data_IF_080849367857
#
_entry.id   IF_080849367857
#
_cell.length_a   1.000
_cell.length_b   1.000
_cell.length_c   1.000
_cell.angle_alpha   90.00
_cell.angle_beta   90.00
_cell.angle_gamma   90.00
#
_symmetry.space_group_name_H-M   'P 1'
#
loop_
_entity.id
_entity.type
_entity.pdbx_description
1 polymer ?
#
# COMPACT_ATOMS: atom_id res chain seq x y z
N UNK A 1 2.77 -47.77 -32.75
CA UNK A 1 2.72 -46.41 -32.11
C UNK A 1 3.43 -46.26 -30.96
N UNK A 2 4.74 -46.19 -30.33
CA UNK A 2 5.06 -46.26 -28.66
C UNK A 2 5.03 -45.34 -28.34
N UNK A 3 4.18 -45.83 -27.05
CA UNK A 3 4.20 -44.80 -26.06
C UNK A 3 4.95 -44.34 -25.04
N UNK A 4 5.11 -42.78 -25.62
CA UNK A 4 6.48 -41.87 -24.97
C UNK A 4 5.55 -41.82 -23.57
N UNK A 5 6.33 -42.18 -22.81
CA UNK A 5 6.23 -41.80 -20.95
C UNK A 5 6.43 -40.48 -20.56
N UNK A 6 5.34 -39.93 -19.81
CA UNK A 6 5.10 -38.35 -19.27
C UNK A 6 6.68 -38.71 -18.86
N UNK A 7 7.37 -37.13 -19.07
CA UNK A 7 8.64 -36.88 -18.41
C UNK A 7 8.24 -36.55 -16.85
N UNK A 8 8.97 -36.60 -16.06
CA UNK A 8 8.77 -36.80 -14.74
C UNK A 8 9.14 -35.17 -14.47
N UNK A 9 8.34 -34.23 -14.27
CA UNK A 9 9.15 -32.93 -13.60
C UNK A 9 9.91 -33.10 -12.44
N UNK A 10 11.14 -32.82 -12.81
CA UNK A 10 11.56 -32.89 -11.75
C UNK A 10 11.37 -31.68 -10.15
N UNK A 11 11.41 -32.29 -9.27
CA UNK A 11 10.76 -30.77 -7.89
C UNK A 11 11.91 -30.34 -8.27
N UNK A 12 11.33 -28.65 -8.66
CA UNK A 12 12.49 -27.81 -7.89
C UNK A 12 13.65 -27.51 -6.88
N UNK A 13 14.66 -27.64 -7.07
CA UNK A 13 15.76 -27.89 -6.05
C UNK A 13 15.38 -26.80 -5.13
N UNK A 14 15.76 -27.52 -3.59
CA UNK A 14 15.51 -27.01 -2.52
C UNK A 14 16.28 -26.37 -1.96
N UNK A 15 15.99 -25.12 -2.10
CA UNK A 15 17.06 -23.54 -1.68
C UNK A 15 17.49 -23.72 -0.67
N UNK A 16 19.30 -23.39 -0.47
CA UNK A 16 20.02 -23.63 0.56
C UNK A 16 20.00 -22.46 1.44
N UNK A 17 19.63 -23.29 2.96
CA UNK A 17 19.96 -22.20 3.98
C UNK A 17 20.01 -21.27 4.36
N UNK A 18 21.09 -20.74 3.83
CA UNK A 18 21.83 -19.52 3.50
C UNK A 18 21.09 -18.77 2.58
N UNK A 19 20.89 -19.35 1.41
CA UNK A 19 19.65 -18.22 0.44
C UNK A 19 18.43 -17.83 1.33
N UNK A 20 18.17 -18.80 2.02
CA UNK A 20 16.95 -18.36 3.11
C UNK A 20 16.97 -17.69 3.89
N UNK A 21 18.04 -17.22 4.67
CA UNK A 21 18.12 -16.67 5.91
C UNK A 21 18.91 -15.16 4.94
N UNK A 22 19.66 -15.57 4.10
CA UNK A 22 19.69 -14.38 3.86
C UNK A 22 18.19 -12.98 2.70
N UNK A 23 17.85 -13.90 2.52
CA UNK A 23 16.04 -13.44 1.77
C UNK A 23 15.44 -12.54 3.32
N UNK A 24 15.54 -13.06 4.20
CA UNK A 24 15.12 -13.00 5.43
C UNK A 24 15.77 -11.42 6.29
N UNK A 25 16.72 -11.36 6.20
CA UNK A 25 17.42 -10.59 6.24
C UNK A 25 17.23 -9.42 5.42
N UNK A 26 17.55 -9.20 4.01
CA UNK A 26 16.88 -8.44 2.90
C UNK A 26 15.68 -8.06 3.02
N UNK A 27 14.73 -8.76 3.35
CA UNK A 27 13.35 -8.18 3.33
C UNK A 27 13.17 -7.73 4.94
N UNK A 28 13.64 -8.29 5.94
CA UNK A 28 13.43 -7.08 6.99
C UNK A 28 14.64 -5.87 7.23
N UNK A 29 15.58 -5.49 6.27
CA UNK A 29 16.04 -4.23 6.12
C UNK A 29 14.98 -3.61 5.26
N UNK A 30 14.67 -4.00 4.33
CA UNK A 30 13.40 -3.67 3.27
C UNK A 30 12.50 -3.10 4.26
N UNK A 31 11.75 -4.02 4.87
CA UNK A 31 10.61 -3.18 5.83
C UNK A 31 11.01 -2.35 7.00
N UNK A 32 11.93 -1.98 7.27
CA UNK A 32 12.68 -0.69 8.10
C UNK A 32 13.01 0.23 7.43
N UNK A 33 13.61 0.39 6.33
CA UNK A 33 13.51 1.63 5.94
C UNK A 33 12.06 1.89 4.84
N UNK A 34 11.33 0.81 4.81
CA UNK A 34 9.73 1.40 4.45
C UNK A 34 8.66 1.90 5.22
N UNK A 35 9.18 1.24 6.59
CA UNK A 35 8.89 1.60 7.99
C UNK A 35 8.79 3.08 8.35
N UNK A 36 10.16 3.59 8.18
CA UNK A 36 10.73 5.23 8.03
C UNK A 36 9.92 5.81 7.13
N UNK A 37 9.70 5.59 5.56
CA UNK A 37 9.11 6.27 4.76
C UNK A 37 7.73 6.20 5.18
N UNK A 38 7.09 5.24 5.91
CA UNK A 38 5.51 5.44 6.29
C UNK A 38 5.85 6.21 7.20
N UNK A 39 6.47 6.57 8.06
CA UNK A 39 6.58 7.08 9.42
C UNK A 39 6.35 8.73 8.86
N UNK A 40 7.87 9.01 7.80
CA UNK A 40 7.48 10.14 7.81
C UNK A 40 6.42 11.18 6.69
N UNK A 41 5.74 10.03 5.38
CA UNK A 41 4.98 10.49 4.84
C UNK A 41 3.31 10.46 5.83
N UNK A 42 2.87 9.90 6.43
CA UNK A 42 1.71 9.68 6.96
C UNK A 42 1.91 10.52 8.21
N UNK A 43 2.49 10.80 8.59
CA UNK A 43 3.05 12.29 10.03
C UNK A 43 2.40 13.39 8.88
N UNK A 44 3.33 13.88 8.05
CA UNK A 44 3.16 14.81 7.15
C UNK A 44 1.96 14.90 6.04
N UNK A 45 0.87 14.17 6.17
CA UNK A 45 -0.04 13.43 5.27
C UNK A 45 -1.47 13.30 6.55
N UNK A 46 -1.09 13.62 7.93
CA UNK A 46 -1.99 13.59 8.65
C UNK A 46 -3.05 14.49 8.36
N UNK A 47 -4.53 13.98 8.46
CA UNK A 47 -5.64 14.85 7.78
C UNK A 47 -5.78 15.96 6.88
N UNK A 48 -5.00 15.17 6.11
CA UNK A 48 -5.34 15.49 4.17
C UNK A 48 -6.16 14.99 3.40
N UNK A 49 -6.25 15.31 2.21
CA UNK A 49 -7.16 14.87 1.42
C UNK A 49 -6.37 13.87 0.44
N UNK A 50 -6.87 12.55 0.55
CA UNK A 50 -6.36 11.63 -0.13
C UNK A 50 -6.30 11.97 -1.76
N UNK A 51 -7.58 12.46 -2.28
CA UNK A 51 -7.99 12.47 -3.75
C UNK A 51 -7.24 13.94 -3.84
N UNK A 52 -7.18 14.75 -3.41
CA UNK A 52 -6.63 16.14 -3.69
C UNK A 52 -4.84 15.75 -3.71
N UNK A 53 -4.18 14.86 -2.79
CA UNK A 53 -2.73 14.73 -2.78
C UNK A 53 -2.47 14.12 -4.71
N UNK A 54 -3.28 12.82 -4.26
CA UNK A 54 -3.56 12.03 -5.85
C UNK A 54 -3.89 12.71 -7.47
N UNK A 55 -4.81 13.60 -7.38
CA UNK A 55 -4.81 14.32 -8.35
C UNK A 55 -4.53 15.87 -8.85
N UNK A 56 -4.05 16.49 -7.80
CA UNK A 56 -3.15 17.75 -7.41
C UNK A 56 -2.06 17.99 -7.47
N UNK A 57 -1.95 16.84 -6.85
CA UNK A 57 0.08 16.83 -5.96
C UNK A 57 -0.30 17.70 -4.94
N UNK A 58 -1.21 18.21 -3.74
CA UNK A 58 -1.54 19.11 -3.04
C UNK A 58 -1.62 18.35 -1.85
N UNK A 59 -1.26 18.88 -0.74
CA UNK A 59 -1.41 19.19 0.70
C UNK A 59 -2.35 19.59 1.34
N UNK A 60 -3.60 19.29 1.05
CA UNK A 60 -4.96 19.68 1.56
C UNK A 60 -5.48 19.57 2.64
N UNK A 61 -6.40 20.10 3.54
CA UNK A 61 -6.83 19.55 4.73
C UNK A 61 -8.62 18.45 4.01
N UNK A 62 -8.46 17.52 4.88
CA UNK A 62 -9.81 17.03 4.59
C UNK A 62 -10.49 17.73 5.67
N UNK A 63 -11.14 18.43 4.68
CA UNK A 63 -12.38 18.81 4.95
C UNK A 63 -13.36 17.64 5.40
N UNK A 64 -13.19 17.34 6.77
CA UNK A 64 -14.50 15.99 7.12
C UNK A 64 -15.96 16.10 7.29
N UNK A 65 -16.36 16.77 6.15
CA UNK A 65 -17.97 17.20 6.31
C UNK A 65 -18.88 17.55 4.67
N UNK A 66 -17.73 18.36 4.27
CA UNK A 66 -18.01 19.19 2.97
C UNK A 66 -17.03 19.20 1.66
N UNK A 67 -17.23 17.76 0.71
CA UNK A 67 -16.23 17.17 0.13
C UNK A 67 -15.66 17.96 -0.72
N UNK A 68 -14.09 18.02 -0.64
CA UNK A 68 -13.56 18.80 -1.49
C UNK A 68 -13.92 19.66 -3.02
N UNK A 69 -14.01 20.54 -3.97
CA UNK A 69 -14.24 19.99 -5.10
C UNK A 69 -13.98 19.52 -6.40
N UNK A 70 -13.20 19.14 -5.63
CA UNK A 70 -12.37 17.65 -6.85
C UNK A 70 -12.98 16.88 -6.09
N UNK A 71 -13.45 16.33 -5.20
CA UNK A 71 -14.42 15.30 -4.63
C UNK A 71 -15.63 15.00 -4.72
N UNK A 72 -15.94 16.24 -5.19
CA UNK A 72 -17.57 16.42 -5.53
C UNK A 72 -17.63 16.61 -6.99
N UNK A 73 -16.70 17.03 -7.81
CA UNK A 73 -16.64 17.13 -9.36
C UNK A 73 -16.90 15.91 -10.09
N UNK A 74 -17.19 14.54 -9.38
CA UNK A 74 -16.79 13.24 -9.83
C UNK A 74 -15.78 12.57 -10.46
N UNK A 75 -14.45 13.44 -10.54
CA UNK A 75 -13.25 12.56 -11.40
C UNK A 75 -13.04 11.10 -10.76
N UNK A 76 -13.16 10.90 -10.11
CA UNK A 76 -13.24 9.62 -9.17
C UNK A 76 -14.27 8.93 -9.13
N UNK A 77 -15.10 8.02 -9.25
CA UNK A 77 -15.93 7.00 -8.53
C UNK A 77 -15.85 7.16 -7.63
N UNK A 78 -16.89 7.27 -6.36
CA UNK A 78 -17.06 7.05 -4.81
C UNK A 78 -17.69 5.91 -4.67
N UNK A 79 -18.99 5.47 -5.08
CA UNK A 79 -19.49 4.32 -5.36
C UNK A 79 -18.93 3.09 -5.20
N UNK A 80 -17.67 2.71 -5.58
CA UNK A 80 -16.77 1.64 -5.38
C UNK A 80 -16.04 1.25 -4.37
N UNK A 81 -15.70 2.39 -3.98
CA UNK A 81 -14.36 2.21 -3.23
C UNK A 81 -14.66 1.41 -1.08
N UNK A 82 -16.50 1.42 -1.07
CA UNK A 82 -16.54 0.75 -0.07
C UNK A 82 -16.36 -0.21 -0.19
N UNK A 83 -16.32 -1.64 -1.49
CA UNK A 83 -16.26 -2.30 -1.88
C UNK A 83 -14.95 -2.73 -2.09
N UNK A 84 -14.12 -1.84 -2.96
CA UNK A 84 -12.21 -2.06 -2.72
C UNK A 84 -12.00 -1.73 -1.67
N UNK A 85 -12.38 -1.09 -0.43
CA UNK A 85 -11.65 -1.37 0.63
C UNK A 85 -11.84 -2.77 1.51
N UNK A 86 -13.23 -3.40 1.25
CA UNK A 86 -13.42 -4.68 1.91
C UNK A 86 -12.88 -5.74 1.12
N UNK A 87 -12.29 -5.18 0.19
CA UNK A 87 -11.86 -6.79 -0.69
C UNK A 87 -10.47 -6.64 -0.05
N UNK A 88 -9.53 -6.06 0.90
CA UNK A 88 -8.95 -6.39 1.49
C UNK A 88 -8.52 -7.53 2.31
N UNK A 89 -7.30 -8.53 2.85
CA UNK A 89 -7.17 -9.70 3.16
C UNK A 89 -5.78 -9.39 3.55
N UNK A 90 -5.32 -9.40 5.30
CA UNK A 90 -4.30 -9.10 5.45
C UNK A 90 -3.67 -10.78 6.43
N UNK A 91 -3.38 -11.82 5.72
CA UNK A 91 -3.42 -13.14 6.25
C UNK A 91 -1.80 -13.13 7.23
N UNK A 92 -1.15 -12.27 6.89
CA UNK A 92 0.64 -12.46 7.71
C UNK A 92 0.68 -11.43 8.62
N UNK A 93 0.33 -10.48 8.53
CA UNK A 93 0.96 -9.27 9.51
C UNK A 93 -0.59 -8.98 10.23
N UNK A 94 -0.34 -8.09 11.51
CA UNK A 94 -1.61 -7.70 12.00
C UNK A 94 -1.52 -5.95 10.97
N UNK A 95 -2.76 -5.69 10.39
CA UNK A 95 -3.21 -4.56 10.20
C UNK A 95 -4.07 -3.90 10.51
N UNK A 96 -4.33 -2.49 10.92
CA UNK A 96 -4.93 -1.40 10.60
C UNK A 96 -6.09 -1.43 9.97
N UNK A 97 -7.30 -2.27 9.98
CA UNK A 97 -8.56 -2.25 9.10
C UNK A 97 -9.01 -0.45 8.71
N UNK A 98 -8.47 0.46 9.37
CA UNK A 98 -9.27 1.55 9.05
C UNK A 98 -8.49 2.31 8.41
N UNK A 99 -6.68 2.52 8.57
CA UNK A 99 -5.90 2.83 7.61
C UNK A 99 -4.84 2.31 6.76
N UNK A 100 -4.86 0.45 7.12
CA UNK A 100 -4.37 0.05 5.95
C UNK A 100 -2.66 -0.12 6.50
N UNK A 101 -2.27 1.04 7.56
CA UNK A 101 -0.80 0.44 7.84
C UNK A 101 -0.70 -0.74 9.01
N UNK A 102 0.49 -0.88 8.96
CA UNK A 102 0.82 -2.50 9.91
C UNK A 102 1.10 -2.00 11.16
N UNK A 103 0.65 -2.91 12.35
CA UNK A 103 0.64 -2.92 13.86
C UNK A 103 2.05 -4.00 14.09
N UNK A 104 3.02 -3.67 13.46
CA UNK A 104 4.13 -4.75 13.01
C UNK A 104 4.85 -4.87 14.38
N UNK A 105 4.49 -5.19 15.85
CA UNK A 105 4.87 -5.29 16.78
C UNK A 105 5.73 -7.04 16.79
N UNK A 106 5.50 -7.65 15.64
CA UNK A 106 6.27 -9.28 15.60
C UNK A 106 7.56 -9.18 15.26
N UNK A 107 7.42 -8.80 13.64
CA UNK A 107 8.91 -9.10 12.88
C UNK A 107 9.77 -7.63 13.07
N UNK A 108 8.94 -6.74 13.21
CA UNK A 108 10.00 -5.55 13.16
C UNK A 108 10.47 -4.93 14.92
N UNK A 109 9.87 -5.39 15.86
CA UNK A 109 9.70 -4.90 17.15
C UNK A 109 8.98 -4.03 17.51
N UNK A 110 8.75 -3.21 16.70
CA UNK A 110 8.07 -1.94 16.84
C UNK A 110 7.17 -1.57 15.74
N UNK A 111 5.73 -1.21 15.95
CA UNK A 111 5.06 -0.40 14.91
C UNK A 111 5.36 0.77 14.24
N UNK A 112 5.10 1.25 13.15
CA UNK A 112 5.27 2.73 12.91
C UNK A 112 4.95 3.19 14.02
N UNK A 113 5.51 4.80 14.41
CA UNK A 113 5.21 5.39 14.99
C UNK A 113 4.10 6.12 15.37
N UNK A 114 3.78 6.33 14.49
CA UNK A 114 1.75 7.07 13.64
C UNK A 114 0.95 6.36 14.51
N UNK A 115 1.07 4.99 15.21
CA UNK A 115 0.39 4.37 15.36
C UNK A 115 0.31 3.16 16.91
N UNK A 116 1.84 4.40 17.58
CA UNK A 116 2.07 3.86 18.26
C UNK A 116 0.99 3.98 20.30
N UNK A 117 0.60 5.05 19.49
CA UNK A 117 -0.77 5.43 20.72
C UNK A 117 -2.33 4.86 20.31
N UNK A 118 -2.37 4.42 18.82
CA UNK A 118 -3.76 3.64 18.50
C UNK A 118 -3.69 2.41 18.46
N UNK A 119 -4.32 2.23 20.13
CA UNK A 119 -4.89 0.47 20.15
C UNK A 119 -6.35 0.15 19.55
N UNK A 120 -6.20 -0.57 19.16
CA UNK A 120 -7.29 -1.67 18.42
C UNK A 120 -8.24 -1.98 19.41
N UNK A 121 -9.63 -1.36 19.44
CA UNK A 121 -10.59 -0.96 20.55
C UNK A 121 -10.72 -0.31 21.50
N UNK A 122 -10.20 0.81 21.24
CA UNK A 122 -9.72 2.27 22.20
C UNK A 122 -11.09 2.99 21.49
N UNK A 123 -11.74 3.04 20.62
CA UNK A 123 -12.54 3.98 20.49
C UNK A 123 -11.98 5.06 19.41
N UNK A 124 -10.62 5.38 20.07
CA UNK A 124 -10.31 6.37 19.18
C UNK A 124 -9.99 6.07 17.33
N UNK A 125 -10.80 7.10 16.98
CA UNK A 125 -10.67 7.21 15.64
C UNK A 125 -9.32 7.11 14.93
N UNK A 126 -8.34 6.74 14.14
CA UNK A 126 -7.35 6.62 13.64
C UNK A 126 -7.41 7.81 12.70
N UNK A 127 -6.08 9.23 13.29
CA UNK A 127 -5.99 10.19 12.57
C UNK A 127 -5.90 10.16 11.40
N UNK A 128 -5.34 8.92 11.00
CA UNK A 128 -4.79 8.32 9.75
C UNK A 128 -5.93 8.47 8.73
N UNK A 129 -6.93 8.28 8.99
CA UNK A 129 -7.99 7.57 8.51
C UNK A 129 -7.72 6.82 7.35
N UNK A 130 -8.63 6.89 6.14
CA UNK A 130 -8.34 5.55 5.14
C UNK A 130 -7.24 6.16 4.22
N UNK A 131 -6.36 6.89 5.12
CA UNK A 131 -5.30 7.64 3.34
C UNK A 131 -4.96 6.28 2.69
N UNK A 132 -4.16 5.35 2.85
CA UNK A 132 -3.11 4.38 2.02
C UNK A 132 -4.00 3.76 0.75
N UNK A 133 -5.50 3.07 1.50
CA UNK A 133 -6.65 2.76 0.59
C UNK A 133 -6.50 3.66 -0.05
N UNK A 134 -7.00 5.02 -0.04
CA UNK A 134 -7.96 6.07 -0.91
C UNK A 134 -6.70 6.47 -2.14
N UNK A 135 -5.52 6.65 -1.62
CA UNK A 135 -4.49 6.76 -2.38
C UNK A 135 -4.18 5.65 -3.48
N UNK A 136 -4.31 4.52 -2.96
CA UNK A 136 -4.11 3.53 -3.89
C UNK A 136 -5.16 3.21 -5.00
N UNK A 137 -6.30 2.72 -4.27
CA UNK A 137 -8.12 3.31 -5.35
C UNK A 137 -7.72 5.00 -6.11
N UNK A 138 -7.34 5.71 -5.23
CA UNK A 138 -7.57 7.22 -6.46
C UNK A 138 -6.03 7.10 -7.75
N UNK A 139 -5.25 6.07 -7.48
CA UNK A 139 -4.12 6.29 -8.38
C UNK A 139 -4.43 5.27 -9.39
N UNK A 140 -5.26 4.36 -9.37
CA UNK A 140 -5.79 3.53 -9.86
C UNK A 140 -6.55 4.60 -11.13
N UNK A 141 -7.68 5.46 -10.87
CA UNK A 141 -8.69 5.93 -11.66
C UNK A 141 -7.97 6.96 -11.96
N UNK A 142 -6.99 7.75 -11.80
CA UNK A 142 -6.20 8.13 -12.67
C UNK A 142 -5.33 8.32 -13.80
N UNK A 143 -5.98 8.34 -14.87
CA UNK A 143 -5.05 7.37 -16.10
C UNK A 143 -3.64 7.27 -16.11
N UNK A 144 -3.49 8.52 -15.98
CA UNK A 144 -1.54 8.77 -16.38
C UNK A 144 -0.61 8.37 -15.19
N UNK A 145 -1.63 7.87 -14.16
CA UNK A 145 -0.88 7.65 -12.54
C UNK A 145 -0.86 6.22 -12.42
N UNK A 146 -2.03 5.44 -13.33
CA UNK A 146 -2.42 4.14 -13.40
C UNK A 146 -1.45 3.32 -14.55
N UNK A 147 -1.16 4.11 -15.24
CA UNK A 147 -0.19 3.67 -17.16
C UNK A 147 1.12 3.88 -16.29
N UNK A 148 1.58 4.87 -15.81
CA UNK A 148 2.63 4.71 -14.53
C UNK A 148 3.06 2.93 -13.52
N UNK A 149 2.09 3.12 -12.99
CA UNK A 149 2.08 2.14 -12.12
C UNK A 149 2.53 1.10 -12.36
N UNK A 150 1.54 0.55 -13.60
CA UNK A 150 1.65 -0.72 -14.73
C UNK A 150 3.11 -0.71 -14.91
N UNK A 151 3.53 0.61 -15.26
CA UNK A 151 4.95 0.44 -16.19
C UNK A 151 5.93 0.65 -14.90
N UNK A 152 6.09 0.88 -14.09
CA UNK A 152 7.03 1.07 -13.35
C UNK A 152 7.00 -0.28 -12.05
N UNK A 153 5.96 -0.27 -11.39
CA UNK A 153 6.11 -1.42 -10.28
C UNK A 153 5.28 -2.72 -10.94
N UNK A 154 5.06 -2.89 -12.00
CA UNK A 154 4.10 -4.06 -12.63
C UNK A 154 2.58 -4.43 -11.89
N UNK A 155 2.09 -3.25 -11.74
CA UNK A 155 0.88 -3.29 -11.45
C UNK A 155 -0.13 -3.81 -12.76
N UNK A 156 -1.51 -4.80 -12.24
CA UNK A 156 -2.32 -5.33 -13.43
C UNK A 156 -2.60 -3.88 -14.32
N UNK A 157 -3.30 -4.58 -15.41
CA UNK A 157 -3.84 -3.77 -16.73
C UNK A 157 -5.30 -3.71 -16.14
N UNK A 158 -5.94 -4.53 -15.70
CA UNK A 158 -7.49 -4.31 -15.43
C UNK A 158 -7.79 -4.31 -13.39
N UNK A 159 -9.08 -3.40 -13.29
CA UNK A 159 -9.27 -2.83 -12.32
C UNK A 159 -9.83 -4.58 -11.33
N UNK A 160 -10.36 -5.43 -12.25
CA UNK A 160 -10.41 -6.63 -11.51
C UNK A 160 -9.63 -7.37 -10.70
N UNK A 161 -8.13 -7.45 -11.64
CA UNK A 161 -6.94 -7.79 -10.79
C UNK A 161 -6.25 -7.27 -9.60
N UNK A 162 -6.63 -5.68 -9.77
CA UNK A 162 -5.63 -4.79 -9.12
C UNK A 162 -6.09 -4.80 -7.59
N UNK A 163 -7.09 -4.90 -7.03
CA UNK A 163 -7.39 -5.40 -5.37
C UNK A 163 -6.88 -6.64 -4.85
N UNK A 164 -6.81 -7.64 -5.49
CA UNK A 164 -6.16 -9.30 -5.47
C UNK A 164 -4.94 -8.82 -5.21
N UNK A 165 -4.13 -7.93 -6.48
CA UNK A 165 -2.81 -7.65 -6.44
C UNK A 165 -2.25 -6.87 -5.29
N UNK A 166 -3.28 -5.75 -4.91
CA UNK A 166 -2.91 -4.80 -3.82
C UNK A 166 -2.22 -5.40 -2.36
N UNK A 167 -3.57 -6.69 -2.37
CA UNK A 167 -3.42 -7.36 -1.07
C UNK A 167 -2.39 -8.06 -1.16
N UNK A 168 -2.12 -9.19 -2.04
CA UNK A 168 -0.74 -9.49 -2.18
C UNK A 168 0.36 -9.33 -1.31
N UNK A 169 0.89 -10.07 -0.33
CA UNK A 169 2.44 -10.41 0.57
C UNK A 169 2.72 -11.15 -0.04
N UNK A 170 3.96 -10.39 0.10
CA UNK A 170 5.55 -11.35 -0.23
C UNK A 170 6.28 -11.74 1.01
N UNK A 171 7.04 -12.89 0.68
CA UNK A 171 7.42 -13.25 2.05
C UNK A 171 8.78 -11.97 2.63
N UNK A 172 7.98 -11.45 3.82
CA UNK A 172 8.63 -10.78 4.35
C UNK A 172 8.58 -8.65 3.60
N UNK A 173 7.43 -8.65 2.89
CA UNK A 173 7.52 -7.34 2.56
C UNK A 173 6.23 -7.33 2.95
N UNK A 174 6.07 -6.00 2.83
CA UNK A 174 4.56 -5.31 3.23
C UNK A 174 3.56 -5.43 1.83
N UNK A 175 2.27 -6.25 2.12
CA UNK A 175 1.39 -5.72 0.92
C UNK A 175 1.70 -4.22 0.05
N UNK A 176 1.36 -4.90 -1.82
CA UNK A 176 1.50 -4.06 -2.63
C UNK A 176 0.75 -2.64 -2.31
N UNK A 177 -0.54 -2.31 -1.33
CA UNK A 177 -1.70 -1.30 -1.06
C UNK A 177 -0.27 -0.53 -0.41
N UNK A 178 0.59 -0.65 0.54
CA UNK A 178 1.64 -0.33 0.95
C UNK A 178 2.71 0.25 -0.32
N UNK A 179 3.00 -0.44 -0.78
CA UNK A 179 4.08 0.01 -1.68
C UNK A 179 3.23 0.80 -2.68
N UNK A 180 2.20 1.02 -3.29
CA UNK A 180 1.41 1.92 -4.71
C UNK A 180 1.38 3.53 -3.44
N UNK A 181 1.20 3.00 -2.11
CA UNK A 181 1.39 4.50 -1.56
C UNK A 181 2.48 5.05 -1.21
N UNK A 182 3.56 4.43 -1.01
CA UNK A 182 5.29 4.75 -0.83
C UNK A 182 5.70 5.24 -2.56
N UNK A 183 5.37 4.11 -3.45
CA UNK A 183 5.42 5.08 -4.42
C UNK A 183 5.01 6.29 -4.91
N UNK A 184 3.77 6.56 -4.31
CA UNK A 184 2.80 7.60 -4.93
C UNK A 184 3.54 8.68 -4.51
N UNK A 185 4.06 8.30 -2.86
CA UNK A 185 4.51 9.87 -2.38
C UNK A 185 5.80 9.99 -2.46
N UNK A 186 7.35 8.96 -2.84
CA UNK A 186 8.14 9.29 -3.56
C UNK A 186 8.77 9.92 -5.02
N UNK A 187 7.16 9.55 -5.27
CA UNK A 187 7.05 10.36 -7.15
C UNK A 187 6.80 11.73 -6.92
N UNK A 188 5.69 12.03 -5.62
CA UNK A 188 5.50 13.76 -5.18
C UNK A 188 6.71 14.32 -5.16
N UNK A 189 7.44 13.34 -4.33
CA UNK A 189 8.89 14.11 -3.06
C UNK A 189 10.12 13.83 -4.44
N UNK A 190 10.03 13.27 -5.35
CA UNK A 190 11.09 13.75 -6.90
C UNK A 190 10.35 14.76 -7.60
N UNK A 191 8.86 15.00 -7.80
CA UNK A 191 9.17 15.93 -8.77
C UNK A 191 8.76 17.76 -7.70
N UNK A 192 8.44 17.53 -6.42
CA UNK A 192 8.54 19.04 -5.51
C UNK A 192 9.55 18.17 -4.32
N UNK A 193 10.41 18.88 -4.59
CA UNK A 193 11.17 18.47 -3.29
C UNK A 193 10.79 19.15 -2.35
N UNK A 194 10.66 18.91 -0.95
CA UNK A 194 10.29 19.10 0.31
C UNK A 194 8.83 19.07 0.32
N UNK A 195 8.18 18.40 -0.27
CA UNK A 195 6.68 18.49 -0.35
C UNK A 195 6.20 17.61 0.98
N UNK A 196 7.14 16.53 1.75
CA UNK A 196 6.96 16.34 2.81
C UNK A 196 7.68 17.08 4.28
N UNK A 197 8.19 17.90 3.80
CA UNK A 197 8.92 18.57 5.31
C UNK A 197 8.05 19.68 5.81
#
# INVERSE_FOLDING_TARGET
MPIRAPSLSQPAPARSLVSRAKRVTDARQSRQVDTKKLDKYMTSLCDCCPTLLVTMGKREPSHFRSGCDACKSGTIPQEDYAEFRKSFKFPRFSYCFTCGLPQDQGFNGKAPLIHKDNVPGSGVKCSLGPMIFKVAYNVWHVISLQARLVQEVGAPTTFSQYPKWLSLEQDGHYTNVIQTFLWHCETLEKQNPNFFL
#
